data_IF_897254321446
#
_entry.id   IF_897254321446
#
_cell.length_a   1.000
_cell.length_b   1.000
_cell.length_c   1.000
_cell.angle_alpha   90.00
_cell.angle_beta   90.00
_cell.angle_gamma   90.00
#
_symmetry.space_group_name_H-M   'P 1'
#
loop_
_entity.id
_entity.type
_entity.pdbx_description
1 polymer ?
#
# COMPACT_ATOMS: atom_id res chain seq x y z
N UNK A 1 4.29 -22.81 9.60
CA UNK A 1 4.86 -21.30 9.75
C UNK A 1 3.57 -20.53 10.39
N UNK A 2 3.62 -19.78 11.56
CA UNK A 2 2.72 -19.10 12.08
C UNK A 2 2.58 -17.69 11.07
N UNK A 3 1.37 -17.10 11.25
CA UNK A 3 0.82 -16.16 10.73
C UNK A 3 0.47 -15.08 11.81
N UNK A 4 1.27 -15.19 13.28
CA UNK A 4 0.47 -14.53 13.89
C UNK A 4 1.11 -12.63 14.00
N UNK A 5 2.79 -12.82 13.13
CA UNK A 5 2.70 -11.68 13.30
C UNK A 5 2.83 -10.83 11.86
N UNK A 6 2.40 -11.75 11.21
CA UNK A 6 1.75 -10.62 9.73
C UNK A 6 0.63 -9.49 9.89
N UNK A 7 1.15 -8.52 9.48
CA UNK A 7 -0.15 -7.41 9.47
C UNK A 7 -0.39 -7.00 8.26
N UNK A 8 -1.57 -7.18 7.60
CA UNK A 8 -2.08 -6.04 6.19
C UNK A 8 -3.03 -4.71 7.09
N UNK A 9 -2.05 -3.65 6.17
CA UNK A 9 -2.76 -2.46 6.11
C UNK A 9 -3.39 -2.25 4.57
N UNK A 10 -4.77 -1.90 4.49
CA UNK A 10 -5.04 -1.45 3.75
C UNK A 10 -5.32 0.30 3.22
N UNK A 11 -5.02 0.38 2.20
CA UNK A 11 -5.00 2.11 1.71
C UNK A 11 -5.72 2.07 0.89
N UNK A 12 -7.22 2.85 0.79
CA UNK A 12 -8.36 2.99 0.08
C UNK A 12 -8.09 4.24 -0.44
N UNK A 13 -7.57 5.09 0.63
CA UNK A 13 -8.46 6.87 0.17
C UNK A 13 -6.52 7.52 -0.42
N UNK A 14 -7.18 8.38 -1.34
CA UNK A 14 -6.05 8.94 -2.47
C UNK A 14 -5.17 10.11 -1.18
N UNK A 15 -3.83 9.95 -1.60
CA UNK A 15 -2.68 10.75 -1.19
C UNK A 15 -3.16 12.09 -0.85
N UNK A 16 -3.94 12.69 -1.22
CA UNK A 16 -4.44 13.99 -0.70
C UNK A 16 -5.91 14.39 -0.70
N UNK A 17 -6.47 13.39 -0.17
CA UNK A 17 -7.69 13.04 -0.17
C UNK A 17 -8.51 13.78 1.37
N UNK A 18 -7.48 12.94 2.50
CA UNK A 18 -7.43 12.65 3.88
C UNK A 18 -5.99 12.63 4.68
N UNK A 19 -5.57 12.26 5.92
CA UNK A 19 -4.82 11.81 6.66
C UNK A 19 -4.77 10.49 6.58
N UNK A 20 -5.53 9.78 5.80
CA UNK A 20 -5.75 7.93 6.17
C UNK A 20 -4.68 7.85 5.54
N UNK A 21 -3.72 7.89 4.13
CA UNK A 21 -2.82 7.40 3.44
C UNK A 21 -1.66 7.41 4.84
N UNK A 22 -1.09 8.72 4.68
CA UNK A 22 0.13 8.86 6.09
C UNK A 22 -0.32 8.33 7.35
N UNK A 23 -1.59 8.05 7.97
CA UNK A 23 -2.19 7.25 8.87
C UNK A 23 -1.56 5.91 8.83
N UNK A 24 -1.90 5.54 7.77
CA UNK A 24 -1.80 3.92 7.43
C UNK A 24 -0.47 3.57 7.21
N UNK A 25 0.18 4.53 6.40
CA UNK A 25 1.67 4.30 6.25
C UNK A 25 2.48 3.92 7.21
N UNK A 26 2.17 4.99 8.22
CA UNK A 26 3.08 5.51 9.64
C UNK A 26 2.45 4.10 10.58
N UNK A 27 1.32 3.54 10.58
CA UNK A 27 0.93 2.50 11.35
C UNK A 27 2.07 1.10 11.13
N UNK A 28 2.20 0.91 9.72
CA UNK A 28 2.85 0.11 8.90
C UNK A 28 4.11 -0.34 9.19
N UNK A 29 4.82 1.15 9.58
CA UNK A 29 6.40 1.45 9.49
C UNK A 29 6.32 0.80 11.21
N UNK A 30 5.46 1.42 11.99
CA UNK A 30 5.55 1.20 13.49
C UNK A 30 5.60 -0.46 13.72
N UNK A 31 4.59 -0.93 12.81
CA UNK A 31 4.35 -2.63 13.01
C UNK A 31 5.77 -2.97 12.57
N UNK A 32 6.11 -2.58 11.55
CA UNK A 32 7.87 -3.37 11.05
C UNK A 32 9.12 -2.74 11.92
N UNK A 33 9.16 -1.88 12.44
CA UNK A 33 10.08 -1.19 13.14
C UNK A 33 9.96 -2.12 14.68
N UNK A 34 8.91 -2.66 15.15
CA UNK A 34 8.52 -3.52 16.40
C UNK A 34 8.76 -5.45 15.61
N UNK A 35 9.14 -5.49 14.63
CA UNK A 35 9.42 -7.37 13.89
C UNK A 35 8.43 -7.91 13.75
N UNK A 36 7.34 -7.06 12.76
CA UNK A 36 5.97 -7.79 12.11
C UNK A 36 6.58 -7.64 10.93
N UNK A 37 5.64 -8.62 10.46
CA UNK A 37 5.76 -8.40 9.33
C UNK A 37 4.48 -7.96 8.31
N UNK A 38 4.82 -6.83 7.74
CA UNK A 38 3.76 -5.87 6.95
C UNK A 38 3.47 -6.02 5.74
N UNK A 39 2.19 -6.01 5.01
CA UNK A 39 2.16 -5.97 3.66
C UNK A 39 0.73 -5.21 3.75
N UNK A 40 0.94 -4.01 2.66
CA UNK A 40 0.32 -3.22 1.85
C UNK A 40 -0.51 -3.48 0.92
N UNK A 41 -1.99 -3.11 1.00
CA UNK A 41 -2.96 -3.33 -0.44
C UNK A 41 -3.41 -2.27 -0.29
N UNK A 42 -3.19 -2.08 -1.62
CA UNK A 42 -3.80 -0.34 -2.18
C UNK A 42 -4.89 -0.88 -3.42
N UNK A 43 -6.12 -0.29 -2.52
CA UNK A 43 -7.24 -0.53 -3.06
C UNK A 43 -7.77 0.81 -3.68
N UNK A 44 -8.89 1.06 -5.00
CA UNK A 44 -9.47 2.26 -4.69
C UNK A 44 -8.28 3.24 -5.47
N UNK A 45 -8.77 4.45 -5.01
CA UNK A 45 -7.85 5.61 -5.37
C UNK A 45 -6.76 5.55 -4.23
N UNK A 46 -6.44 4.31 -3.38
CA UNK A 46 -4.97 4.44 -2.67
C UNK A 46 -4.15 4.14 -3.51
N UNK A 47 -4.10 3.61 -4.56
CA UNK A 47 -3.57 3.01 -5.51
C UNK A 47 -2.50 4.59 -6.21
N UNK A 48 -2.88 5.19 -6.17
CA UNK A 48 -2.31 6.58 -6.80
C UNK A 48 -0.67 7.05 -5.98
N UNK A 49 -1.24 6.10 -4.90
CA UNK A 49 0.13 6.32 -3.77
C UNK A 49 1.26 6.48 -4.28
N UNK A 50 0.94 5.43 -4.79
CA UNK A 50 2.42 4.57 -5.84
C UNK A 50 2.68 5.08 -7.01
N UNK A 51 2.24 6.05 -7.65
CA UNK A 51 2.21 6.70 -8.55
C UNK A 51 3.79 6.91 -8.95
N UNK A 52 4.53 6.54 -9.88
CA UNK A 52 6.14 6.83 -10.08
C UNK A 52 5.77 8.51 -10.22
N UNK A 53 5.29 8.77 -11.19
CA UNK A 53 4.80 10.39 -11.48
C UNK A 53 3.98 11.02 -10.88
N UNK A 54 4.21 11.61 -9.91
CA UNK A 54 3.06 12.72 -9.39
C UNK A 54 3.41 13.94 -9.56
N UNK A 55 2.44 14.46 -9.84
CA UNK A 55 2.69 16.06 -10.29
C UNK A 55 2.73 16.94 -9.35
N UNK A 56 3.46 17.47 -9.43
CA UNK A 56 3.88 18.91 -8.18
C UNK A 56 2.67 19.85 -8.04
N UNK A 57 2.18 20.35 -7.20
CA UNK A 57 1.31 21.08 -7.19
C UNK A 57 0.39 20.85 -6.07
N UNK A 58 -0.29 19.40 -6.06
CA UNK A 58 -1.42 18.99 -4.61
C UNK A 58 -0.29 19.25 -3.44
N UNK A 59 -0.87 19.89 -2.78
CA UNK A 59 -0.25 19.53 -1.06
C UNK A 59 -0.26 18.19 -0.72
N UNK A 60 0.50 17.36 -0.47
CA UNK A 60 1.37 16.34 0.33
C UNK A 60 1.37 15.06 -0.71
N UNK A 61 1.45 15.35 -1.98
CA UNK A 61 2.30 14.36 -2.85
C UNK A 61 3.96 14.27 -2.65
N UNK A 62 4.28 15.41 -2.29
CA UNK A 62 5.83 15.16 -2.25
C UNK A 62 6.31 14.74 -1.02
N UNK A 63 5.11 14.91 -0.20
CA UNK A 63 5.52 13.97 1.16
C UNK A 63 5.17 12.50 0.46
N UNK A 64 5.07 11.83 -0.05
CA UNK A 64 3.93 10.22 -0.23
C UNK A 64 4.95 9.82 -0.93
N UNK A 65 5.95 10.04 -1.94
CA UNK A 65 6.96 9.05 -2.51
C UNK A 65 7.94 8.61 -1.70
N UNK A 66 8.44 10.05 -0.74
CA UNK A 66 9.57 9.58 0.01
C UNK A 66 8.87 8.59 1.30
N UNK A 67 7.99 8.75 1.53
CA UNK A 67 7.61 7.25 3.03
C UNK A 67 7.27 5.77 1.58
N UNK A 68 6.78 6.30 0.62
CA UNK A 68 6.75 4.91 -0.04
C UNK A 68 8.25 4.65 -0.28
N UNK A 69 9.42 5.46 -0.44
CA UNK A 69 10.88 4.75 -0.70
C UNK A 69 11.58 4.33 0.96
N UNK A 70 10.46 4.74 2.10
CA UNK A 70 10.95 4.57 3.52
C UNK A 70 10.44 3.08 3.91
N UNK A 71 9.54 2.40 3.10
CA UNK A 71 8.82 0.87 3.40
C UNK A 71 10.01 0.02 3.05
N UNK A 72 10.39 -0.14 2.13
CA UNK A 72 12.15 -0.83 1.51
C UNK A 72 13.29 -1.02 2.76
N UNK A 73 12.97 0.21 2.92
CA UNK A 73 14.01 0.24 4.24
C UNK A 73 13.52 -0.55 5.41
N UNK A 74 12.07 -0.78 5.60
CA UNK A 74 12.05 -1.49 7.05
C UNK A 74 11.09 -2.60 6.51
N UNK A 75 11.73 -3.21 5.58
CA UNK A 75 11.73 -4.47 4.90
C UNK A 75 9.89 -4.66 4.57
N UNK A 76 9.69 -3.68 4.20
CA UNK A 76 7.97 -3.62 4.00
C UNK A 76 8.34 -4.02 2.04
N UNK A 77 8.27 -4.74 1.37
CA UNK A 77 8.30 -5.37 0.16
C UNK A 77 6.93 -5.55 -0.59
N UNK A 78 6.09 -6.10 0.17
CA UNK A 78 4.93 -6.15 -0.47
C UNK A 78 3.92 -5.27 -0.62
N UNK A 79 3.72 -4.58 -1.51
CA UNK A 79 2.72 -3.27 -2.24
C UNK A 79 2.00 -3.36 -3.28
N UNK A 80 0.90 -4.59 -2.21
CA UNK A 80 0.09 -5.09 -3.57
C UNK A 80 -1.21 -4.26 -4.14
N UNK A 81 -0.99 -4.79 -5.31
CA UNK A 81 -2.46 -4.03 -6.35
C UNK A 81 -3.38 -4.90 -6.94
N UNK A 82 -4.45 -4.45 -6.48
CA UNK A 82 -5.26 -5.79 -7.50
C UNK A 82 -5.55 -5.18 -8.65
N UNK A 83 -5.94 -6.33 -9.62
CA UNK A 83 -5.69 -5.99 -11.13
C UNK A 83 -6.68 -4.92 -11.50
N UNK A 84 -8.08 -5.64 -11.48
CA UNK A 84 -9.34 -4.59 -10.96
C UNK A 84 -9.22 -2.77 -10.80
N UNK A 85 -8.60 -2.71 -9.68
CA UNK A 85 -8.07 -1.14 -9.33
C UNK A 85 -7.10 -0.49 -10.28
N UNK A 86 -6.23 -1.42 -10.53
CA UNK A 86 -5.71 -0.81 -12.25
C UNK A 86 -6.52 -0.32 -13.25
N UNK A 87 -7.64 -1.29 -13.38
CA UNK A 87 -8.61 -1.28 -14.83
C UNK A 87 -9.35 0.21 -14.31
N UNK A 88 -9.72 -0.06 -13.26
CA UNK A 88 -11.00 1.06 -12.57
C UNK A 88 -9.99 2.58 -12.66
N UNK A 89 -8.98 2.46 -12.49
CA UNK A 89 -8.28 3.97 -12.79
C UNK A 89 -7.46 4.04 -14.02
N UNK A 90 -7.50 3.13 -14.70
CA UNK A 90 -6.75 3.39 -16.17
C UNK A 90 -5.65 3.15 -16.47
N UNK A 91 -4.78 2.70 -15.18
CA UNK A 91 -3.60 2.30 -15.06
C UNK A 91 -2.67 1.23 -15.86
N UNK A 92 -1.48 1.49 -16.20
CA UNK A 92 -0.59 0.23 -16.17
C UNK A 92 0.76 0.02 -15.05
N UNK A 93 0.86 -1.27 -14.38
CA UNK A 93 1.83 -1.24 -13.48
C UNK A 93 2.73 -0.38 -13.70
N UNK A 94 3.75 -0.73 -14.82
CA UNK A 94 5.24 0.46 -15.23
C UNK A 94 4.77 1.75 -14.98
N UNK A 95 3.71 2.64 -14.26
CA UNK A 95 3.02 3.66 -14.24
C UNK A 95 3.42 3.76 -12.74
N UNK A 96 3.35 2.62 -11.94
CA UNK A 96 3.45 2.23 -10.04
C UNK A 96 5.04 2.06 -10.15
N UNK A 97 5.40 2.72 -8.66
CA UNK A 97 6.78 2.17 -8.56
C UNK A 97 6.92 1.05 -8.92
N UNK A 98 8.29 0.33 -8.49
CA UNK A 98 9.06 -0.73 -8.81
C UNK A 98 8.69 -1.72 -7.43
N UNK A 99 7.98 -1.48 -6.41
CA UNK A 99 8.19 -2.66 -5.61
C UNK A 99 6.55 -2.90 -5.83
N UNK A 100 5.65 -2.39 -6.72
CA UNK A 100 4.23 -2.81 -6.78
C UNK A 100 4.03 -3.81 -7.31
N UNK A 101 3.86 -4.47 -6.40
CA UNK A 101 3.05 -6.10 -7.10
C UNK A 101 1.73 -6.19 -7.76
N UNK A 102 1.16 -6.39 -8.70
CA UNK A 102 -0.29 -6.69 -9.38
C UNK A 102 -0.61 -7.85 -8.78
N UNK A 103 -1.87 -8.41 -7.89
CA UNK A 103 -2.40 -9.43 -7.65
C UNK A 103 -3.89 -9.71 -8.21
N UNK A 104 -4.27 -10.65 -8.53
CA UNK A 104 -5.40 -11.36 -9.28
C UNK A 104 -6.52 -10.38 -8.24
N UNK A 105 -7.79 -10.62 -9.00
CA UNK A 105 -8.60 -10.18 -7.98
C UNK A 105 -9.52 -11.19 -7.48
N UNK A 106 -9.36 -12.97 -7.80
CA UNK A 106 -9.62 -14.21 -7.32
C UNK A 106 -8.99 -14.45 -5.87
N UNK A 107 -7.73 -13.89 -5.96
CA UNK A 107 -6.73 -13.97 -4.48
C UNK A 107 -6.98 -13.48 -3.53
N UNK A 108 -8.09 -12.05 -3.63
CA UNK A 108 -7.70 -11.68 -2.42
C UNK A 108 -8.66 -12.27 -1.09
N UNK A 109 -9.67 -13.24 -1.37
CA UNK A 109 -10.04 -13.59 -0.20
C UNK A 109 -8.99 -14.53 0.34
N UNK A 110 -7.99 -14.89 0.20
CA UNK A 110 -7.35 -15.81 0.50
C UNK A 110 -6.25 -14.83 1.04
N UNK A 111 -5.89 -14.20 0.18
CA UNK A 111 -4.82 -12.61 1.09
C UNK A 111 -5.43 -12.02 2.30
N UNK A 112 -6.16 -12.08 2.48
CA UNK A 112 -6.99 -11.03 3.55
C UNK A 112 -7.59 -12.08 5.19
N UNK A 113 -7.30 -13.71 4.52
CA UNK A 113 -7.64 -14.64 5.36
C UNK A 113 -6.16 -15.18 5.74
N UNK A 114 -4.95 -15.17 5.07
CA UNK A 114 -3.65 -15.49 5.81
C UNK A 114 -3.13 -14.70 6.34
N UNK A 115 -3.98 -13.42 7.16
CA UNK A 115 -3.28 -12.47 8.18
C UNK A 115 -3.70 -12.16 9.00
N UNK A 116 -3.06 -12.52 10.16
CA UNK A 116 -3.41 -12.18 11.45
C UNK A 116 -4.13 -11.16 12.41
N UNK A 117 -4.00 -9.83 11.10
CA UNK A 117 -4.56 -8.54 11.83
C UNK A 117 -4.70 -7.99 10.10
N UNK A 118 -5.75 -7.52 10.15
CA UNK A 118 -6.10 -6.59 9.16
C UNK A 118 -6.82 -5.17 9.34
N UNK A 119 -6.06 -4.23 9.04
CA UNK A 119 -6.32 -2.63 9.37
C UNK A 119 -6.44 -1.71 7.85
N UNK A 120 -7.50 -0.72 8.26
CA UNK A 120 -8.04 -0.05 6.92
C UNK A 120 -7.68 1.02 7.07
N UNK A 121 -7.57 1.92 5.71
CA UNK A 121 -7.11 3.38 6.37
C UNK A 121 -7.67 4.17 4.70
#
# INVERSE_FOLDING_TARGET
MSHENERLVIIRHAPYSSNALREGLDVALVAAAFGQTVSLLFLGQGVLALLKEQKTGAPGQKATLPTIDMLEMYDIDQLLVPQSALDALHLQVDQLVEGATVVADAGLPELLHRHSQVMNF
#
